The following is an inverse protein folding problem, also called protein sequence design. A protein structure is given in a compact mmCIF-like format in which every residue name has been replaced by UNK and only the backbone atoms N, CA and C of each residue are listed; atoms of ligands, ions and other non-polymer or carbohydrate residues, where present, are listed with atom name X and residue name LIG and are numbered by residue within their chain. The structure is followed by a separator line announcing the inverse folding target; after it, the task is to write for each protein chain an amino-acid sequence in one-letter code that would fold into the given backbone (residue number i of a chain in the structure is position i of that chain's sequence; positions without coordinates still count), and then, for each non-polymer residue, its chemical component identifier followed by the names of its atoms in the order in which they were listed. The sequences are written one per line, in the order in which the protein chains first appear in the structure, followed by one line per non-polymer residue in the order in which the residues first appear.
data_IF_908162783715
#
_entry.id   IF_908162783715
#
_cell.length_a   1.000
_cell.length_b   1.000
_cell.length_c   1.000
_cell.angle_alpha   90.00
_cell.angle_beta   90.00
_cell.angle_gamma   90.00
#
_symmetry.space_group_name_H-M   'P 1'
#
loop_
_entity.id
_entity.type
_entity.pdbx_description
1 polymer ?
#
# COMPACT_ATOMS: atom_id res chain seq x y z
N UNK A 1 -12.58 12.40 0.18
CA UNK A 1 -11.61 13.47 0.05
C UNK A 1 -10.55 13.60 -0.87
N UNK A 2 -9.14 12.75 -0.71
CA UNK A 2 -7.95 13.08 -1.73
C UNK A 2 -8.45 11.68 -3.05
N UNK A 3 -9.42 11.39 -3.31
CA UNK A 3 -9.60 10.72 -4.19
C UNK A 3 -10.18 11.63 -5.38
N UNK A 4 -11.55 12.36 -5.22
CA UNK A 4 -12.21 13.06 -5.22
C UNK A 4 -11.93 14.72 -5.92
N UNK A 5 -10.75 14.92 -4.53
CA UNK A 5 -10.60 15.91 -4.20
C UNK A 5 -11.15 17.34 -3.70
N UNK A 6 -12.53 16.66 -2.86
CA UNK A 6 -13.74 17.35 -2.71
C UNK A 6 -12.95 18.02 -1.25
N UNK A 7 -13.46 19.91 -1.52
CA UNK A 7 -12.77 20.68 -0.69
C UNK A 7 -13.37 20.71 0.55
N UNK A 8 -14.58 20.80 0.18
CA UNK A 8 -15.41 20.00 2.02
C UNK A 8 -14.87 19.01 2.66
N UNK A 9 -14.86 17.93 2.25
CA UNK A 9 -13.68 16.80 2.99
C UNK A 9 -12.47 16.72 3.22
N UNK A 10 -11.53 17.53 2.32
CA UNK A 10 -10.06 18.00 2.76
C UNK A 10 -10.17 19.17 3.70
N UNK A 11 -11.30 20.59 3.99
CA UNK A 11 -10.79 21.05 5.47
C UNK A 11 -11.84 20.80 6.31
N UNK A 12 -12.10 19.34 6.50
CA UNK A 12 -13.27 18.85 7.06
C UNK A 12 -12.69 18.78 8.50
N UNK A 13 -13.80 18.70 10.25
CA UNK A 13 -12.68 18.23 11.08
C UNK A 13 -12.63 16.88 11.29
N UNK A 14 -12.73 16.24 10.29
CA UNK A 14 -12.79 14.80 9.99
C UNK A 14 -10.90 14.32 9.58
N UNK A 15 -10.77 15.50 8.57
CA UNK A 15 -9.57 15.72 8.21
C UNK A 15 -8.42 15.99 9.21
N UNK A 16 -8.87 17.34 9.94
CA UNK A 16 -8.24 17.74 11.17
C UNK A 16 -7.54 16.46 12.29
N UNK A 17 -9.09 15.61 12.68
CA UNK A 17 -8.82 14.91 13.29
C UNK A 17 -7.50 13.58 12.75
N UNK A 18 -7.93 13.63 11.62
CA UNK A 18 -6.47 12.36 10.45
C UNK A 18 -4.88 13.00 10.99
N UNK A 19 -5.12 14.27 10.90
CA UNK A 19 -3.60 15.32 11.07
C UNK A 19 -3.26 14.85 13.16
N UNK A 20 -4.16 14.88 13.85
CA UNK A 20 -4.24 14.94 14.95
C UNK A 20 -3.89 13.67 15.25
N UNK A 21 -4.11 12.60 14.23
CA UNK A 21 -3.93 10.99 15.08
C UNK A 21 -2.40 11.11 14.47
N UNK A 22 -2.04 11.56 13.25
CA UNK A 22 -0.92 11.03 12.82
C UNK A 22 0.43 12.13 13.75
N UNK A 23 -0.15 13.29 14.25
CA UNK A 23 0.41 13.56 15.49
C UNK A 23 0.98 12.92 16.88
N UNK A 24 0.07 12.22 17.10
CA UNK A 24 0.08 11.13 17.89
C UNK A 24 0.99 10.13 17.58
N UNK A 25 0.44 9.34 16.52
CA UNK A 25 1.98 8.08 16.18
C UNK A 25 3.23 8.62 15.72
N UNK A 26 2.89 9.98 15.27
CA UNK A 26 5.09 10.59 15.23
C UNK A 26 5.32 10.57 16.84
N UNK A 27 4.43 10.42 17.90
CA UNK A 27 4.97 10.29 19.06
C UNK A 27 5.88 8.84 19.31
N UNK A 28 5.19 7.64 18.73
CA UNK A 28 6.07 6.72 18.67
C UNK A 28 7.04 6.21 17.85
N UNK A 29 7.51 6.96 16.96
CA UNK A 29 8.42 6.77 15.82
C UNK A 29 10.07 7.64 16.12
N UNK A 30 11.01 6.75 16.05
CA UNK A 30 12.14 6.83 16.64
C UNK A 30 12.74 8.17 15.90
N UNK A 31 13.23 8.57 16.88
CA UNK A 31 14.37 10.05 15.86
C UNK A 31 14.68 10.47 14.60
N UNK A 32 15.16 9.05 14.23
CA UNK A 32 15.64 8.74 12.54
C UNK A 32 14.63 8.09 12.05
N UNK A 33 13.59 8.79 11.82
CA UNK A 33 12.59 8.79 11.10
C UNK A 33 12.87 8.58 9.56
N UNK A 34 13.20 10.25 9.17
CA UNK A 34 13.12 10.51 8.21
C UNK A 34 13.86 10.10 7.14
N UNK A 35 13.75 10.61 5.60
CA UNK A 35 14.61 9.56 4.54
C UNK A 35 14.64 7.74 4.77
N UNK A 36 13.99 7.03 6.00
CA UNK A 36 14.23 5.65 5.74
C UNK A 36 13.14 5.14 4.71
N UNK A 37 13.70 5.08 3.78
CA UNK A 37 13.28 3.74 3.36
C UNK A 37 12.18 2.44 3.78
N UNK A 38 11.34 2.11 3.31
CA UNK A 38 9.98 1.23 4.40
C UNK A 38 10.25 -0.02 4.40
N UNK A 39 11.48 -1.02 3.54
CA UNK A 39 12.40 -1.78 3.46
C UNK A 39 12.98 -2.00 4.69
N UNK A 40 13.80 -0.96 5.24
CA UNK A 40 14.82 -0.09 6.14
C UNK A 40 13.84 -0.89 7.45
N UNK A 41 12.83 -0.03 7.52
CA UNK A 41 11.82 0.08 8.44
C UNK A 41 10.97 -1.39 8.69
N UNK A 42 11.13 -1.97 8.04
CA UNK A 42 10.44 -3.43 7.76
C UNK A 42 11.38 -3.72 8.71
N UNK A 43 12.66 -4.29 8.19
CA UNK A 43 14.14 -4.74 8.94
C UNK A 43 14.09 -4.44 10.56
N UNK A 44 13.48 -3.43 10.75
CA UNK A 44 13.08 -2.61 12.66
C UNK A 44 12.52 -3.54 13.15
N UNK A 45 11.20 -4.30 12.56
CA UNK A 45 10.28 -4.76 12.80
C UNK A 45 10.63 -6.29 13.02
N UNK A 46 11.26 -6.62 12.06
CA UNK A 46 12.15 -8.02 11.74
C UNK A 46 13.50 -8.80 12.83
N UNK A 47 13.76 -7.67 13.44
CA UNK A 47 15.14 -7.24 14.49
C UNK A 47 14.12 -7.26 15.66
N UNK A 48 13.16 -6.72 15.95
CA UNK A 48 12.54 -6.55 17.50
C UNK A 48 12.76 -4.94 17.84
N UNK A 49 13.62 -4.00 16.62
CA UNK A 49 13.72 -2.70 16.86
C UNK A 49 12.59 -2.10 17.22
N UNK A 50 11.37 -2.08 16.69
CA UNK A 50 9.99 -1.87 16.38
C UNK A 50 8.82 -2.96 16.20
N UNK A 51 7.82 -2.84 16.83
CA UNK A 51 6.59 -3.45 17.46
C UNK A 51 5.72 -3.49 15.92
N UNK A 52 5.48 -2.04 15.43
CA UNK A 52 4.27 -2.23 14.11
C UNK A 52 4.83 -1.73 12.84
N UNK A 53 4.27 -1.79 12.06
CA UNK A 53 5.06 -1.30 10.88
C UNK A 53 3.53 -1.15 9.96
N UNK A 54 3.27 0.37 9.39
CA UNK A 54 2.00 0.74 8.75
C UNK A 54 2.67 0.31 6.89
N UNK A 55 1.99 -0.45 6.03
CA UNK A 55 2.82 -0.62 4.99
C UNK A 55 1.54 -1.42 3.89
N UNK A 56 1.89 -1.73 2.87
CA UNK A 56 0.74 -2.31 2.19
C UNK A 56 1.67 -3.97 1.76
N UNK A 57 0.66 -5.19 1.61
CA UNK A 57 1.20 -6.47 2.12
C UNK A 57 2.57 -6.94 1.37
N UNK A 58 3.07 -5.65 0.20
CA UNK A 58 4.18 -6.83 -0.52
C UNK A 58 5.45 -6.50 1.06
N UNK A 59 4.94 -5.58 1.79
CA UNK A 59 6.12 -5.53 2.93
C UNK A 59 6.09 -7.02 3.93
N UNK A 60 5.27 -7.93 4.01
CA UNK A 60 5.65 -9.18 3.95
C UNK A 60 7.23 -10.34 3.35
N UNK A 61 7.14 -9.65 1.50
CA UNK A 61 8.41 -10.19 1.57
C UNK A 61 9.36 -10.01 2.08
N UNK A 62 9.69 -9.19 2.62
CA UNK A 62 10.90 -9.00 3.49
C UNK A 62 11.08 -9.97 4.54
N UNK A 63 9.87 -10.16 5.37
CA UNK A 63 9.86 -10.85 6.75
C UNK A 63 10.13 -12.36 6.16
N UNK A 64 9.36 -12.76 4.91
CA UNK A 64 9.58 -13.98 4.16
C UNK A 64 10.81 -14.31 4.12
N UNK A 65 11.34 -13.45 3.42
CA UNK A 65 12.88 -13.52 2.83
C UNK A 65 14.01 -13.35 3.92
N UNK A 66 13.14 -12.86 5.72
CA UNK A 66 14.11 -13.18 6.65
C UNK A 66 13.59 -14.26 7.61
N UNK A 67 12.92 -15.01 6.51
CA UNK A 67 12.69 -16.57 7.57
C UNK A 67 11.71 -16.58 8.02
N UNK A 68 11.36 -15.45 8.70
CA UNK A 68 10.04 -15.40 9.44
C UNK A 68 8.71 -15.87 8.73
N UNK A 69 8.31 -16.43 10.00
CA UNK A 69 6.84 -17.19 9.69
C UNK A 69 5.49 -16.38 10.21
N UNK A 70 4.28 -16.19 9.17
CA UNK A 70 2.86 -15.34 9.61
C UNK A 70 2.51 -16.61 10.76
N UNK A 71 1.99 -15.78 11.28
CA UNK A 71 0.86 -16.04 12.39
C UNK A 71 1.97 -16.85 13.97
N UNK A 72 3.39 -16.99 13.43
CA UNK A 72 4.37 -17.29 14.77
C UNK A 72 5.36 -16.04 14.76
N UNK A 73 6.22 -15.83 13.84
CA UNK A 73 6.91 -14.37 14.15
C UNK A 73 6.19 -13.45 14.01
N UNK A 74 5.19 -13.10 13.26
CA UNK A 74 4.32 -11.73 12.82
C UNK A 74 3.32 -11.86 12.54
N UNK A 75 2.57 -10.71 12.82
CA UNK A 75 1.23 -10.80 12.75
C UNK A 75 0.57 -9.66 11.48
N UNK A 76 -0.33 -10.11 10.88
CA UNK A 76 -0.94 -9.15 9.39
C UNK A 76 -2.58 -9.30 10.35
N UNK A 77 -2.60 -7.64 10.26
CA UNK A 77 -3.91 -7.18 10.25
C UNK A 77 -4.05 -5.66 9.48
N UNK A 78 -5.11 -5.27 9.68
CA UNK A 78 -5.31 -4.20 8.47
C UNK A 78 -5.29 -2.90 9.52
N UNK A 79 -5.44 -1.89 8.92
CA UNK A 79 -5.46 -0.42 9.85
C UNK A 79 -6.80 -0.53 10.43
N UNK A 80 -6.92 -0.38 11.85
CA UNK A 80 -7.59 -0.08 12.55
C UNK A 80 -8.78 0.72 12.20
N UNK A 81 -10.39 0.17 11.77
CA UNK A 81 -11.13 1.37 11.37
C UNK A 81 -11.68 1.19 9.77
N UNK A 82 -11.00 0.46 9.59
CA UNK A 82 -11.01 0.25 7.92
C UNK A 82 -11.08 -1.28 7.55
N UNK A 83 -12.37 -1.86 7.98
CA UNK A 83 -12.72 -2.95 7.97
C UNK A 83 -13.38 -3.52 6.53
N UNK A 84 -13.87 -2.28 6.10
CA UNK A 84 -15.20 -2.52 4.78
C UNK A 84 -13.86 -1.65 3.77
N UNK A 85 -12.93 -1.09 4.18
CA UNK A 85 -12.20 -0.42 2.63
C UNK A 85 -10.69 -1.42 2.34
N UNK A 86 -10.93 -1.45 1.04
CA UNK A 86 -9.01 -1.34 0.57
C UNK A 86 -9.05 -0.57 -0.02
N UNK A 87 -7.70 0.05 -0.01
CA UNK A 87 -6.65 0.97 -0.76
C UNK A 87 -5.95 -0.17 -1.69
N UNK A 88 -5.99 -0.05 -2.71
CA UNK A 88 -4.93 -0.85 -3.84
C UNK A 88 -4.03 -0.01 -4.51
N UNK A 89 -2.87 -0.87 -4.80
CA UNK A 89 -1.81 -0.50 -5.48
C UNK A 89 -1.34 -1.56 -6.32
N UNK A 90 -1.20 -1.09 -7.66
CA UNK A 90 -0.95 -2.57 -8.84
C UNK A 90 0.43 -1.75 -9.42
N UNK A 91 1.23 -2.90 -9.42
CA UNK A 91 2.18 -3.12 -10.33
C UNK A 91 1.84 -2.91 -11.48
N UNK A 92 2.69 -2.09 -12.70
CA UNK A 92 2.49 -2.71 -14.16
C UNK A 92 4.10 -2.87 -14.66
N UNK A 93 3.91 -3.73 -15.80
CA UNK A 93 4.92 -3.54 -16.68
C UNK A 93 4.93 -2.89 -17.76
N UNK A 94 5.62 -2.22 -18.27
CA UNK A 94 5.87 -1.23 -19.31
C UNK A 94 6.67 -1.91 -20.44
N UNK A 95 5.78 -1.71 -21.59
CA UNK A 95 6.42 -2.63 -22.72
C UNK A 95 6.41 -1.23 -23.75
N UNK A 96 8.09 -1.21 -24.38
CA UNK A 96 8.51 -0.34 -24.89
C UNK A 96 8.14 0.01 -26.24
N UNK A 97 8.02 0.92 -27.29
CA UNK A 97 7.41 1.12 -28.54
C UNK A 97 8.50 0.61 -29.21
N UNK A 98 8.26 -0.58 -30.57
CA UNK A 98 9.55 -0.94 -31.38
C UNK A 98 8.65 -0.85 -33.08
N UNK A 99 8.12 0.11 -33.39
CA UNK A 99 7.48 0.36 -34.39
C UNK A 99 5.75 0.45 -33.90
N UNK A 100 4.54 0.45 -34.87
CA UNK A 100 3.86 1.02 -34.96
C UNK A 100 2.67 -0.39 -34.00
N UNK A 101 3.37 -1.48 -34.46
CA UNK A 101 2.60 -2.56 -33.85
C UNK A 101 3.50 -3.40 -32.48
N UNK A 102 2.48 -4.00 -31.93
CA UNK A 102 2.77 -4.90 -30.41
C UNK A 102 4.04 -6.41 -31.38
N UNK A 103 4.54 -6.61 -30.98
CA UNK A 103 6.28 -7.23 -30.95
C UNK A 103 5.53 -8.66 -30.78
N UNK A 104 4.86 -9.87 -31.54
CA UNK A 104 4.30 -10.87 -30.66
C UNK A 104 4.96 -11.87 -29.62
N UNK A 105 6.71 -11.23 -29.63
CA UNK A 105 7.36 -11.59 -28.08
C UNK A 105 6.88 -10.52 -26.88
N UNK A 106 6.62 -9.87 -27.25
CA UNK A 106 6.09 -8.33 -26.32
C UNK A 106 4.40 -8.66 -25.84
N UNK A 107 3.30 -9.48 -26.66
CA UNK A 107 2.50 -9.86 -26.27
C UNK A 107 2.50 -11.60 -25.60
N UNK A 108 3.32 -12.28 -26.10
CA UNK A 108 3.75 -13.29 -25.75
C UNK A 108 4.21 -13.38 -23.72
N UNK A 109 4.64 -12.09 -23.66
CA UNK A 109 5.07 -11.74 -22.88
C UNK A 109 4.44 -11.30 -21.66
N UNK A 110 3.51 -10.34 -22.04
CA UNK A 110 2.00 -9.96 -21.43
C UNK A 110 1.13 -10.86 -20.91
N UNK A 111 1.26 -11.97 -21.67
CA UNK A 111 0.19 -13.23 -21.90
C UNK A 111 0.83 -14.14 -20.89
N UNK A 112 2.62 -14.34 -20.38
CA UNK A 112 3.03 -15.00 -19.59
C UNK A 112 2.40 -14.20 -17.91
N UNK A 113 2.74 -13.37 -18.33
CA UNK A 113 2.77 -12.81 -16.64
C UNK A 113 1.34 -12.05 -16.15
N UNK A 114 0.37 -12.30 -17.01
CA UNK A 114 -0.97 -12.42 -17.13
C UNK A 114 -1.83 -14.04 -16.33
N UNK A 115 -0.48 -14.76 -16.88
CA UNK A 115 -1.24 -16.32 -16.36
C UNK A 115 -1.27 -16.76 -15.26
N UNK A 116 -2.26 -17.58 -14.91
CA UNK A 116 -2.60 -18.01 -13.29
C UNK A 116 -1.27 -18.17 -12.82
N UNK A 117 -0.05 -19.31 -13.08
CA UNK A 117 1.05 -19.78 -12.76
C UNK A 117 2.02 -18.77 -12.45
N UNK A 118 1.78 -17.75 -13.03
CA UNK A 118 2.79 -16.23 -12.69
C UNK A 118 2.17 -15.25 -11.96
N UNK A 119 0.98 -15.65 -11.55
CA UNK A 119 0.36 -14.77 -10.55
C UNK A 119 1.09 -15.51 -9.31
N UNK A 120 0.56 -16.65 -9.35
CA UNK A 120 0.75 -17.53 -8.60
C UNK A 120 1.99 -17.57 -7.76
N UNK A 121 2.82 -17.42 -8.24
CA UNK A 121 4.69 -17.98 -8.36
C UNK A 121 5.23 -16.19 -7.63
N UNK A 122 4.73 -15.40 -8.80
CA UNK A 122 5.06 -14.50 -8.42
C UNK A 122 5.00 -13.25 -7.30
N UNK A 123 3.72 -13.40 -7.36
CA UNK A 123 3.24 -13.26 -5.59
C UNK A 123 3.23 -13.81 -3.93
N UNK A 124 3.73 -14.71 -4.53
CA UNK A 124 3.74 -15.47 -3.34
C UNK A 124 5.28 -15.01 -3.17
N UNK A 125 5.97 -15.13 -3.64
CA UNK A 125 7.50 -14.61 -3.49
C UNK A 125 7.17 -13.25 -2.78
N UNK A 126 6.30 -11.91 -3.71
CA UNK A 126 6.85 -10.94 -3.70
C UNK A 126 5.93 -10.13 -2.05
N UNK A 127 5.27 -11.39 -1.83
CA UNK A 127 4.63 -11.22 -0.63
C UNK A 127 2.73 -10.52 -0.80
N UNK A 128 2.65 -10.35 -1.63
CA UNK A 128 1.34 -9.03 -2.15
C UNK A 128 0.22 -10.06 -2.38
N UNK A 129 -0.81 -10.20 -3.01
CA UNK A 129 -2.25 -10.82 -3.35
C UNK A 129 -1.92 -10.44 -4.81
N UNK A 130 -2.60 -11.60 -5.85
CA UNK A 130 -2.52 -12.05 -7.57
C UNK A 130 -3.66 -10.42 -7.52
N UNK A 131 -3.27 -9.95 -8.83
CA UNK A 131 -3.97 -8.69 -9.47
C UNK A 131 -4.87 -9.79 -10.06
N UNK A 132 -5.16 -11.15 -10.16
CA UNK A 132 -6.57 -11.49 -10.69
C UNK A 132 -7.44 -11.96 -9.73
N UNK A 133 -8.51 -12.20 -10.11
CA UNK A 133 -9.55 -12.54 -9.30
C UNK A 133 -9.83 -14.17 -8.93
N UNK A 134 -9.83 -14.68 -10.03
CA UNK A 134 -9.89 -16.06 -10.37
C UNK A 134 -8.86 -17.04 -10.23
N UNK A 135 -7.75 -16.59 -9.62
CA UNK A 135 -6.42 -17.59 -9.41
C UNK A 135 -6.85 -18.31 -7.88
N UNK A 136 -6.67 -19.46 -7.73
CA UNK A 136 -6.35 -19.86 -5.92
C UNK A 136 -4.97 -19.32 -5.17
N UNK A 137 -5.62 -18.97 -4.57
CA UNK A 137 -4.72 -19.06 -3.20
C UNK A 137 -4.90 -19.73 -2.12
N UNK A 138 -4.76 -21.11 -2.18
CA UNK A 138 -5.05 -21.96 -1.47
C UNK A 138 -3.58 -22.40 -0.71
N UNK A 139 -2.39 -22.02 -1.58
CA UNK A 139 -1.32 -22.57 -1.14
C UNK A 139 -0.43 -21.31 -0.99
N UNK A 140 -1.14 -20.06 -0.55
CA UNK A 140 -0.51 -18.74 0.37
C UNK A 140 -0.77 -19.23 1.59
N UNK A 141 0.50 -18.08 2.10
CA UNK A 141 0.42 -18.12 3.76
C UNK A 141 -0.83 -17.08 4.41
N UNK A 142 -0.93 -17.47 5.17
CA UNK A 142 -2.79 -17.16 6.19
C UNK A 142 -2.36 -15.57 5.67
N UNK A 143 -1.50 -14.72 5.59
CA UNK A 143 -1.70 -13.24 5.69
C UNK A 143 -2.04 -13.08 4.00
N UNK A 144 -1.20 -13.80 3.23
CA UNK A 144 -1.82 -13.37 2.02
C UNK A 144 -3.44 -13.59 1.27
N UNK A 145 -3.65 -14.89 1.85
CA UNK A 145 -5.57 -15.55 1.86
C UNK A 145 -6.39 -14.65 2.30
N UNK A 146 -5.95 -14.14 3.80
CA UNK A 146 -6.76 -12.99 4.56
C UNK A 146 -7.03 -11.69 3.70
N UNK A 147 -6.20 -11.23 3.41
CA UNK A 147 -5.00 -9.97 2.13
C UNK A 147 -6.49 -10.29 1.31
N UNK A 148 -6.27 -11.72 0.03
CA UNK A 148 -7.34 -11.89 -0.64
C UNK A 148 -8.75 -11.77 -0.62
N UNK A 149 -9.19 -12.42 0.55
CA UNK A 149 -10.33 -12.45 0.79
C UNK A 149 -10.81 -10.78 1.08
N UNK A 150 -10.13 -10.67 1.30
CA UNK A 150 -10.49 -8.46 1.80
C UNK A 150 -10.87 -7.81 0.65
N UNK A 151 -9.68 -8.07 -0.39
CA UNK A 151 -9.50 -8.01 -1.77
C UNK A 151 -10.82 -8.07 -2.41
N UNK A 152 -11.25 -9.10 -2.48
CA UNK A 152 -12.44 -9.71 -2.77
C UNK A 152 -13.49 -9.16 -2.63
N UNK A 153 -13.92 -9.12 -1.00
CA UNK A 153 -14.89 -8.66 -0.51
C UNK A 153 -15.17 -7.05 -0.37
N UNK A 154 -14.19 -6.28 -0.90
CA UNK A 154 -14.34 -4.28 -0.79
C UNK A 154 -14.66 -4.21 -2.47
N UNK A 155 -13.60 -5.49 -3.02
CA UNK A 155 -14.49 -5.01 -4.63
C UNK A 155 -15.58 -5.30 -5.53
N UNK A 156 -16.63 -6.41 -4.24
CA UNK A 156 -17.50 -7.12 -4.90
C UNK A 156 -18.74 -5.47 -3.94
N UNK A 157 -18.05 -5.11 -2.73
CA UNK A 157 -18.73 -3.79 -1.90
C UNK A 157 -18.68 -2.26 -2.49
N UNK A 158 -17.88 -2.63 -3.60
CA UNK A 158 -17.72 -1.02 -4.04
C UNK A 158 -16.38 -0.04 -3.14
N UNK A 159 -16.28 -0.95 -1.94
CA UNK A 159 -15.27 -0.33 -1.33
C UNK A 159 -13.43 -0.31 -1.76
N UNK A 160 -13.64 -0.64 -3.19
CA UNK A 160 -11.69 -0.98 -3.44
C UNK A 160 -11.31 0.41 -4.11
N UNK A 161 -10.72 1.00 -3.55
CA UNK A 161 -9.90 2.27 -3.50
C UNK A 161 -8.38 2.35 -4.17
N UNK A 162 -8.14 3.57 -5.14
CA UNK A 162 -6.93 3.57 -5.73
C UNK A 162 -6.43 4.30 -4.68
N UNK A 163 -4.90 3.67 -4.33
CA UNK A 163 -4.03 4.26 -3.08
C UNK A 163 -3.75 5.75 -3.81
N UNK A 164 -4.03 7.15 -3.40
CA UNK A 164 -3.52 8.15 -3.59
C UNK A 164 -1.47 8.22 -3.78
N UNK A 165 -1.47 7.56 -2.08
CA UNK A 165 0.38 8.10 -2.08
C UNK A 165 0.85 6.71 -2.95
N UNK A 166 0.25 6.01 -4.28
CA UNK A 166 1.24 5.10 -5.04
C UNK A 166 0.71 5.68 -6.67
N UNK A 167 -0.04 6.64 -6.15
CA UNK A 167 -0.42 7.24 -7.78
C UNK A 167 -1.35 6.75 -8.71
N UNK A 168 -2.89 5.87 -7.76
CA UNK A 168 -3.62 5.29 -8.46
C UNK A 168 -5.08 6.13 -8.22
N UNK A 169 -4.59 7.23 -7.31
CA UNK A 169 -6.06 8.10 -7.18
C UNK A 169 -5.92 9.47 -8.20
N UNK A 170 -4.85 9.95 -8.08
CA UNK A 170 -4.67 11.11 -8.61
C UNK A 170 -3.02 11.71 -9.72
N UNK A 171 -3.31 12.74 -10.63
CA UNK A 171 -1.77 12.84 -10.78
C UNK A 171 -0.37 12.88 -10.18
N UNK A 172 0.41 12.70 -10.42
CA UNK A 172 1.91 12.93 -9.59
C UNK A 172 1.91 14.09 -9.19
N UNK A 173 1.59 15.49 -9.85
CA UNK A 173 1.50 17.09 -9.30
C UNK A 173 0.82 17.04 -7.90
N UNK A 174 -0.59 15.98 -8.22
CA UNK A 174 -1.61 16.72 -6.87
C UNK A 174 -0.65 15.51 -5.74
N UNK A 175 -0.49 14.18 -6.39
CA UNK A 175 -0.07 13.43 -5.72
C UNK A 175 1.39 13.86 -4.36
N UNK A 176 1.77 14.51 -5.30
CA UNK A 176 3.37 15.45 -4.35
C UNK A 176 2.81 16.70 -3.78
N UNK A 177 1.90 17.58 -4.15
CA UNK A 177 1.30 18.56 -2.93
C UNK A 177 0.64 18.17 -1.88
N UNK A 178 -0.09 17.02 -1.78
CA UNK A 178 -0.25 16.04 -0.29
C UNK A 178 0.67 15.41 0.22
N UNK A 179 1.83 15.45 -0.54
CA UNK A 179 3.27 14.87 0.01
C UNK A 179 3.57 15.71 0.95
N UNK A 180 3.57 16.49 0.36
CA UNK A 180 4.40 18.18 1.36
C UNK A 180 3.91 18.32 1.96
N UNK A 181 2.86 18.88 2.24
CA UNK A 181 1.47 18.92 3.24
C UNK A 181 1.51 17.40 4.61
N UNK A 182 1.40 17.32 4.21
CA UNK A 182 1.86 15.32 5.20
C UNK A 182 3.09 15.56 5.78
N UNK A 183 3.80 15.71 5.03
CA UNK A 183 5.78 15.69 5.65
C UNK A 183 5.39 16.84 6.29
N UNK A 184 5.27 18.25 5.64
CA UNK A 184 5.55 19.22 6.66
C UNK A 184 4.59 18.99 8.03
N UNK A 185 3.33 18.43 8.25
CA UNK A 185 2.72 18.54 9.22
C UNK A 185 3.30 16.99 10.13
N UNK A 186 4.22 16.08 10.05
CA UNK A 186 4.33 15.07 10.45
C UNK A 186 5.83 15.66 10.86
N UNK A 187 6.25 16.15 10.14
CA UNK A 187 7.90 16.86 10.70
C UNK A 187 7.12 17.41 11.94
N UNK A 188 5.92 18.34 12.22
CA UNK A 188 6.02 19.47 13.38
C UNK A 188 5.69 21.09 12.68
N UNK A 189 6.11 21.02 11.32
CA UNK A 189 5.87 22.56 10.72
C UNK A 189 4.55 22.99 10.71
N UNK A 190 3.47 22.25 10.21
CA UNK A 190 2.38 22.31 10.85
C UNK A 190 1.66 22.01 11.55
N UNK A 191 0.88 22.86 12.46
CA UNK A 191 0.00 22.28 13.02
C UNK A 191 -1.41 21.54 12.44
N UNK A 192 -2.18 20.49 13.03
CA UNK A 192 -3.62 20.11 12.38
C UNK A 192 -4.10 20.71 11.68
N UNK A 193 -4.79 21.91 11.40
CA UNK A 193 -5.79 22.63 11.33
C UNK A 193 -4.75 23.20 10.47
N UNK A 194 -3.72 23.78 10.38
CA UNK A 194 -3.13 24.40 9.38
C UNK A 194 -2.98 23.46 7.92
N UNK A 195 -2.72 21.69 8.17
CA UNK A 195 -2.48 20.69 7.40
C UNK A 195 -4.18 20.53 6.52
N UNK A 196 -4.68 20.85 7.28
CA UNK A 196 -6.43 20.53 7.12
C UNK A 196 -6.63 21.58 5.56
N UNK A 197 -6.30 22.99 5.88
CA UNK A 197 -6.18 24.14 5.43
C UNK A 197 -5.75 23.68 3.50
N UNK A 198 -4.16 23.62 3.57
CA UNK A 198 -3.64 23.39 2.48
C UNK A 198 -3.80 22.54 2.05
#
# INVERSE_FOLDING_TARGET
AFIDLDPEALGSDTMKQAFERMTVIRGFVDDNFSGRDWNLASAMVINGEAAFQFMGDWAKGEFLNAGKVPDQDFLCFRFPGTQEQVTFNTDQFAVFKQGDELKPEQAALATAIMSPEFQIAFNKVKGSVPARTDVSVADFDACGRKAYEQLKAAAASGNLMGSMAHGHANPAAVKNAIYDVVTAQFNGEYDSKTAAQE
#
